data_IF_170327662513
#
_entry.id   IF_170327662513
#
_cell.length_a   1.000
_cell.length_b   1.000
_cell.length_c   1.000
_cell.angle_alpha   90.00
_cell.angle_beta   90.00
_cell.angle_gamma   90.00
#
_symmetry.space_group_name_H-M   'P 1'
#
loop_
_entity.id
_entity.type
_entity.pdbx_description
1 polymer ?
#
# COMPACT_ATOMS: atom_id res chain seq x y z
N UNK A 1 8.73 -15.20 21.84
CA UNK A 1 9.77 -14.40 21.77
C UNK A 1 9.34 -12.69 22.56
N UNK A 2 10.22 -12.08 23.26
CA UNK A 2 9.51 -11.12 24.29
C UNK A 2 10.14 -10.01 23.23
N UNK A 3 9.17 -8.98 22.63
CA UNK A 3 9.83 -7.62 21.72
C UNK A 3 10.07 -6.55 23.38
N UNK A 4 11.25 -6.20 23.44
CA UNK A 4 11.27 -5.36 24.98
C UNK A 4 10.43 -4.21 24.57
N UNK A 5 10.32 -3.50 25.11
CA UNK A 5 9.03 -2.80 25.64
C UNK A 5 7.97 -2.08 25.44
N UNK A 6 6.98 -3.17 24.69
CA UNK A 6 5.48 -3.52 25.04
C UNK A 6 5.38 -4.21 26.12
N UNK A 7 4.39 -3.29 26.97
CA UNK A 7 3.66 -4.46 28.48
C UNK A 7 2.34 -5.00 27.62
N UNK A 8 1.92 -5.42 26.62
CA UNK A 8 0.83 -5.37 26.15
C UNK A 8 1.04 -6.72 25.23
N UNK A 9 -0.02 -7.85 24.68
CA UNK A 9 -0.21 -8.65 24.37
C UNK A 9 -0.25 -8.48 22.66
N UNK A 10 -0.20 -9.20 21.89
CA UNK A 10 -0.10 -9.32 20.27
C UNK A 10 -1.54 -10.19 20.19
N UNK A 11 -2.40 -9.85 19.42
CA UNK A 11 -3.79 -10.88 19.23
C UNK A 11 -3.46 -10.93 17.93
N UNK A 12 -3.42 -11.74 17.12
CA UNK A 12 -3.33 -11.97 15.56
C UNK A 12 -4.79 -12.32 15.24
N UNK A 13 -5.63 -10.98 14.53
CA UNK A 13 -6.54 -11.03 13.91
C UNK A 13 -6.36 -11.14 12.48
N UNK A 14 -7.14 -12.25 11.91
CA UNK A 14 -7.10 -12.53 10.21
C UNK A 14 -8.45 -11.48 10.10
N UNK A 15 -7.78 -10.29 9.19
CA UNK A 15 -9.13 -9.39 7.95
C UNK A 15 -9.39 -10.48 7.15
N UNK A 16 -10.78 -10.86 6.97
CA UNK A 16 -10.57 -11.44 5.46
C UNK A 16 -11.84 -10.57 4.95
N UNK A 17 -11.24 -9.51 3.84
CA UNK A 17 -12.27 -8.85 2.93
C UNK A 17 -13.42 -9.44 2.30
N UNK A 18 -14.32 -9.30 2.19
CA UNK A 18 -15.60 -9.56 1.39
C UNK A 18 -15.66 -9.78 0.10
N UNK A 19 -14.80 -8.15 -0.42
CA UNK A 19 -14.02 -8.02 -2.39
C UNK A 19 -12.84 -7.96 -1.96
N UNK A 20 -12.22 -8.01 -2.58
CA UNK A 20 -10.66 -7.30 -3.03
C UNK A 20 -10.31 -6.33 -4.52
N UNK A 21 -9.34 -5.23 -4.30
CA UNK A 21 -9.76 -4.72 -5.06
C UNK A 21 -8.23 -5.06 -6.14
N UNK A 22 -7.97 -5.35 -7.27
CA UNK A 22 -7.60 -6.59 -8.26
C UNK A 22 -7.49 -5.67 -9.78
N UNK A 23 -6.13 -5.28 -9.60
CA UNK A 23 -6.16 -5.17 -11.63
C UNK A 23 -5.35 -6.02 -12.55
N UNK A 24 -6.20 -6.76 -13.80
CA UNK A 24 -5.60 -7.56 -14.71
C UNK A 24 -4.55 -6.82 -15.40
N UNK A 25 -3.30 -7.10 -15.27
CA UNK A 25 -2.08 -6.60 -16.12
C UNK A 25 -1.71 -6.98 -17.74
N UNK A 26 -3.12 -7.69 -18.10
CA UNK A 26 -2.57 -7.76 -19.64
C UNK A 26 -2.86 -6.66 -20.10
N UNK A 27 -3.14 -5.53 -19.72
CA UNK A 27 -3.10 -3.86 -20.36
C UNK A 27 -2.50 -3.09 -20.06
N UNK A 28 -2.16 -1.53 -20.55
CA UNK A 28 -1.49 -0.86 -19.61
C UNK A 28 -2.37 -0.13 -18.76
N UNK A 29 -1.13 -0.35 -17.22
CA UNK A 29 -2.10 0.52 -16.19
C UNK A 29 -2.18 1.74 -16.12
N UNK A 30 -3.19 2.65 -15.84
CA UNK A 30 -3.09 3.97 -15.93
C UNK A 30 -2.19 5.01 -15.43
N UNK A 31 -1.64 4.63 -14.46
CA UNK A 31 -0.21 5.30 -14.43
C UNK A 31 0.96 5.18 -14.77
N UNK A 32 0.94 3.95 -15.55
CA UNK A 32 2.31 3.96 -16.68
C UNK A 32 2.00 4.86 -18.49
N UNK A 33 0.62 5.17 -18.15
CA UNK A 33 0.32 6.13 -19.48
C UNK A 33 0.56 8.30 -18.76
N UNK A 34 0.71 8.19 -17.45
CA UNK A 34 0.69 9.42 -17.00
C UNK A 34 1.83 9.83 -17.87
N UNK A 35 2.19 11.45 -18.64
CA UNK A 35 3.31 11.96 -19.10
C UNK A 35 4.01 12.84 -17.88
N UNK A 36 3.35 12.98 -17.21
CA UNK A 36 4.11 14.32 -15.83
C UNK A 36 4.76 12.90 -14.76
N UNK A 37 4.18 11.89 -14.52
CA UNK A 37 4.97 10.79 -14.02
C UNK A 37 6.18 9.95 -14.61
N UNK A 38 6.01 9.63 -15.79
CA UNK A 38 6.88 9.20 -16.89
C UNK A 38 8.30 10.59 -16.76
N UNK A 39 7.93 11.87 -16.79
CA UNK A 39 8.99 12.70 -17.35
C UNK A 39 9.74 13.14 -15.61
N UNK A 40 8.83 13.04 -14.90
CA UNK A 40 9.58 12.78 -13.15
C UNK A 40 10.26 11.81 -12.59
N UNK A 41 9.57 10.76 -13.37
CA UNK A 41 10.46 9.78 -12.99
C UNK A 41 12.03 9.00 -13.61
N UNK A 42 12.37 10.36 -14.85
CA UNK A 42 13.97 9.92 -15.13
C UNK A 42 14.80 10.49 -14.17
N UNK A 43 14.65 11.25 -13.09
CA UNK A 43 15.66 11.32 -12.58
C UNK A 43 15.43 10.58 -10.96
N UNK A 44 14.90 9.49 -11.41
CA UNK A 44 14.30 8.32 -10.15
C UNK A 44 15.14 7.08 -10.52
N UNK A 45 15.58 6.41 -9.43
CA UNK A 45 15.71 4.69 -9.64
C UNK A 45 14.51 3.86 -8.93
N UNK A 46 14.46 2.54 -9.67
CA UNK A 46 13.75 1.78 -9.29
C UNK A 46 14.65 0.47 -8.76
N UNK A 47 14.44 -0.21 -8.04
CA UNK A 47 15.12 -0.94 -7.51
C UNK A 47 13.88 -2.41 -6.77
N UNK A 48 14.22 -3.55 -6.41
CA UNK A 48 13.88 -4.89 -5.65
C UNK A 48 14.78 -4.92 -4.63
N UNK A 49 14.06 -5.33 -3.48
CA UNK A 49 14.80 -5.65 -2.40
C UNK A 49 16.17 -4.72 -2.18
N UNK A 50 16.64 -4.43 -2.51
CA UNK A 50 17.49 -3.08 -2.21
C UNK A 50 17.77 -2.76 -0.66
N UNK A 51 16.77 -2.25 -0.06
CA UNK A 51 16.71 -1.66 1.39
C UNK A 51 15.27 -2.24 1.91
N UNK A 52 15.22 -2.91 2.09
CA UNK A 52 13.82 -3.83 2.93
C UNK A 52 13.54 -2.76 4.01
N UNK A 53 15.17 -2.81 4.88
CA UNK A 53 14.71 -2.34 5.97
C UNK A 53 14.18 -0.77 6.48
N UNK A 54 14.82 -0.28 5.55
CA UNK A 54 14.67 1.44 4.90
C UNK A 54 13.02 1.22 4.65
N UNK A 55 12.68 0.55 3.71
CA UNK A 55 11.45 0.50 3.37
C UNK A 55 10.13 0.44 4.49
N UNK A 56 10.76 -0.27 5.45
CA UNK A 56 10.10 -0.73 7.29
C UNK A 56 10.23 0.20 7.78
N UNK A 57 11.15 1.49 8.18
CA UNK A 57 11.42 2.18 8.63
C UNK A 57 10.51 3.23 8.08
N UNK A 58 10.16 3.79 6.90
CA UNK A 58 9.77 4.83 6.01
C UNK A 58 8.21 4.77 6.78
N UNK A 59 8.27 3.33 6.12
CA UNK A 59 6.18 2.66 6.14
C UNK A 59 6.01 3.13 8.15
N UNK A 60 6.90 2.69 8.99
CA UNK A 60 6.42 2.88 10.22
C UNK A 60 6.68 4.21 10.59
N UNK A 61 7.56 5.42 10.09
CA UNK A 61 7.34 7.11 10.63
C UNK A 61 6.40 7.33 9.59
N UNK A 62 5.78 6.76 8.59
CA UNK A 62 4.15 7.43 8.50
C UNK A 62 2.73 7.01 8.78
N UNK A 63 2.78 5.62 8.91
CA UNK A 63 1.99 4.98 9.34
C UNK A 63 1.86 4.69 10.90
N UNK A 64 3.05 5.03 11.87
CA UNK A 64 2.72 4.37 13.14
C UNK A 64 3.45 2.66 13.50
N UNK A 65 3.41 2.19 14.45
CA UNK A 65 3.55 0.56 14.81
C UNK A 65 1.99 0.36 14.50
N UNK A 66 1.07 0.23 13.60
CA UNK A 66 0.16 -0.38 13.38
C UNK A 66 0.52 -1.97 13.16
N UNK A 67 -0.73 -2.41 12.18
CA UNK A 67 -0.78 -4.24 11.94
C UNK A 67 1.16 -4.48 11.53
N UNK A 68 1.70 -3.76 10.67
CA UNK A 68 3.12 -3.80 10.47
C UNK A 68 3.94 -3.89 11.52
N UNK A 69 3.87 -4.31 13.13
CA UNK A 69 4.10 -4.72 14.51
C UNK A 69 5.38 -5.26 14.36
N UNK A 70 6.47 -5.24 15.30
CA UNK A 70 7.55 -5.42 14.99
C UNK A 70 8.24 -6.71 15.22
N UNK A 71 6.89 -8.13 15.62
CA UNK A 71 7.00 -9.49 15.06
C UNK A 71 6.88 -9.63 13.67
N UNK A 72 5.82 -9.03 13.14
CA UNK A 72 5.29 -9.02 11.38
C UNK A 72 6.92 -8.37 10.41
N UNK A 73 7.28 -7.13 11.27
CA UNK A 73 7.84 -7.14 10.56
C UNK A 73 9.31 -7.81 10.47
N UNK A 74 9.97 -8.52 11.33
CA UNK A 74 10.44 -9.73 11.78
C UNK A 74 10.17 -10.90 10.94
N UNK A 75 9.06 -11.29 10.92
CA UNK A 75 8.59 -12.35 10.27
C UNK A 75 8.95 -11.95 8.79
N UNK A 76 8.30 -10.86 8.27
CA UNK A 76 8.17 -10.77 7.27
C UNK A 76 9.97 -10.44 6.25
N UNK A 77 10.77 -10.30 7.57
CA UNK A 77 12.26 -10.06 6.91
C UNK A 77 12.42 -11.41 6.70
N UNK A 78 12.67 -12.14 7.60
CA UNK A 78 12.66 -13.84 7.41
C UNK A 78 12.45 -14.35 6.43
N UNK A 79 10.91 -13.90 6.03
CA UNK A 79 10.81 -15.46 4.83
C UNK A 79 11.65 -14.38 3.82
N UNK A 80 11.64 -13.07 3.68
CA UNK A 80 12.26 -12.10 2.49
C UNK A 80 13.85 -12.67 2.48
N UNK A 81 14.62 -13.26 3.69
CA UNK A 81 15.55 -13.73 3.64
C UNK A 81 16.35 -15.25 3.33
N UNK A 82 15.17 -15.76 3.39
CA UNK A 82 14.70 -16.81 3.21
C UNK A 82 13.39 -17.95 1.97
N UNK A 83 13.71 -17.16 1.01
CA UNK A 83 12.63 -17.54 -0.14
C UNK A 83 12.40 -18.85 -0.32
N UNK A 84 13.46 -19.55 -0.12
CA UNK A 84 13.32 -20.93 -0.65
C UNK A 84 12.42 -22.22 0.25
N UNK A 85 12.29 -21.59 1.62
CA UNK A 85 11.35 -22.34 2.58
C UNK A 85 10.17 -22.10 2.64
N UNK A 86 10.09 -21.20 1.60
CA UNK A 86 8.58 -20.71 1.72
C UNK A 86 7.67 -20.68 0.26
N UNK A 87 6.20 -21.19 -0.03
CA UNK A 87 5.59 -21.07 -1.12
C UNK A 87 5.21 -19.20 -1.11
N UNK A 88 5.73 -18.52 -0.14
CA UNK A 88 5.15 -17.26 -0.91
C UNK A 88 6.51 -16.32 -0.98
N UNK A 89 6.76 -15.52 -1.54
CA UNK A 89 8.07 -14.42 -1.69
C UNK A 89 7.45 -13.03 -1.41
N UNK A 90 7.99 -12.30 -0.41
CA UNK A 90 8.05 -11.22 0.35
C UNK A 90 8.80 -10.11 -0.43
N UNK A 91 8.66 -9.10 -0.77
CA UNK A 91 9.39 -8.13 -1.69
C UNK A 91 9.76 -6.58 -1.21
N UNK A 92 10.58 -6.15 -0.84
CA UNK A 92 10.35 -4.49 -1.09
C UNK A 92 10.77 -4.13 -2.15
N UNK A 93 9.97 -2.73 -2.83
CA UNK A 93 9.87 -2.09 -3.85
C UNK A 93 10.62 -0.52 -3.47
N UNK A 94 11.60 -0.45 -4.40
CA UNK A 94 11.89 1.62 -3.81
C UNK A 94 11.96 2.20 -5.17
N UNK A 95 12.04 3.49 -4.71
CA UNK A 95 11.70 3.98 -5.20
C UNK A 95 13.23 5.22 -5.12
N UNK A 96 14.31 5.94 -5.44
CA UNK A 96 15.78 6.43 -5.28
C UNK A 96 15.57 7.42 -5.89
N UNK A 97 16.18 8.83 -5.21
CA UNK A 97 16.51 9.68 -5.31
C UNK A 97 17.94 10.80 -5.55
N UNK A 98 18.92 10.90 -5.99
CA UNK A 98 20.14 11.23 -5.16
C UNK A 98 20.60 10.08 -4.16
N UNK A 99 20.71 8.86 -4.54
CA UNK A 99 20.85 8.04 -3.18
C UNK A 99 20.11 7.95 -2.07
N UNK A 100 18.99 8.59 -1.78
CA UNK A 100 17.63 8.38 -0.77
C UNK A 100 16.56 7.95 -1.35
N UNK A 101 16.27 6.82 -0.36
CA UNK A 101 15.09 6.30 -0.64
C UNK A 101 13.51 7.39 -0.44
N UNK A 102 12.86 7.49 -1.12
CA UNK A 102 11.58 8.52 -1.06
C UNK A 102 10.50 7.93 -1.93
N UNK A 103 10.73 6.64 -1.96
CA UNK A 103 9.12 5.76 -1.72
C UNK A 103 9.76 4.46 -1.67
N UNK A 104 8.70 3.32 -1.37
CA UNK A 104 8.36 2.06 -1.32
C UNK A 104 7.38 1.89 -0.74
N UNK A 105 7.02 0.49 -1.07
CA UNK A 105 6.03 -0.66 -0.48
C UNK A 105 6.38 -2.30 -0.20
N UNK A 106 6.40 -2.81 0.92
CA UNK A 106 6.40 -4.08 0.28
C UNK A 106 4.74 -4.94 0.23
N UNK A 107 5.33 -5.83 -0.56
CA UNK A 107 4.18 -6.78 -0.71
C UNK A 107 4.77 -8.21 -0.84
N UNK A 108 4.13 -9.33 -1.83
CA UNK A 108 4.65 -10.35 -1.74
C UNK A 108 3.59 -11.23 -2.92
N UNK A 109 4.44 -11.95 -3.13
CA UNK A 109 3.33 -13.00 -4.49
C UNK A 109 3.11 -14.04 -4.34
N UNK A 110 1.88 -14.89 -4.97
CA UNK A 110 1.39 -16.07 -4.62
C UNK A 110 0.73 -16.54 -6.43
N UNK A 111 1.53 -16.85 -6.47
CA UNK A 111 1.88 -17.21 -8.28
C UNK A 111 1.51 -16.58 -9.19
N UNK A 112 1.20 -16.55 -9.99
CA UNK A 112 1.35 -14.79 -10.86
C UNK A 112 0.37 -13.78 -10.03
N UNK A 113 0.11 -13.69 -9.05
CA UNK A 113 -0.45 -12.34 -8.39
C UNK A 113 0.29 -11.98 -7.95
N UNK A 114 0.80 -10.17 -7.57
CA UNK A 114 1.05 -9.45 -6.95
C UNK A 114 0.33 -8.90 -5.89
N UNK A 115 0.51 -9.22 -4.34
CA UNK A 115 0.09 -8.03 -3.19
C UNK A 115 0.33 -7.10 -3.07
N UNK A 116 0.22 -5.96 -2.76
CA UNK A 116 0.99 -4.32 -2.10
C UNK A 116 -0.09 -4.90 -0.97
N UNK A 117 1.09 -5.25 0.20
CA UNK A 117 0.49 -4.42 1.28
C UNK A 117 0.00 -3.39 2.10
N UNK A 118 1.53 -2.90 1.76
CA UNK A 118 0.94 -1.19 2.57
C UNK A 118 2.81 -0.40 2.07
N UNK A 119 2.41 0.70 1.86
CA UNK A 119 4.11 1.27 1.06
C UNK A 119 3.46 2.76 1.46
N UNK A 120 5.08 3.50 1.46
CA UNK A 120 5.38 4.70 2.05
C UNK A 120 5.95 6.20 1.17
N UNK A 121 6.06 6.98 1.29
CA UNK A 121 6.50 8.16 0.60
C UNK A 121 6.90 9.30 1.00
N UNK A 122 7.78 9.97 0.55
CA UNK A 122 8.36 10.99 1.43
C UNK A 122 8.28 12.28 0.37
N UNK A 123 8.16 12.42 -0.86
CA UNK A 123 7.76 13.68 -2.36
C UNK A 123 6.63 13.08 -2.38
N UNK A 124 5.96 14.27 -2.72
CA UNK A 124 4.71 14.08 -3.75
C UNK A 124 5.00 13.70 -4.91
N UNK A 125 4.07 12.61 -5.35
CA UNK A 125 4.13 12.05 -6.65
C UNK A 125 5.11 10.77 -6.70
N UNK A 126 6.21 10.29 -5.93
CA UNK A 126 7.03 9.03 -6.46
C UNK A 126 6.49 8.24 -5.77
N UNK A 127 5.26 7.96 -5.23
CA UNK A 127 4.26 6.99 -5.18
C UNK A 127 3.52 6.21 -6.10
N UNK A 128 3.06 7.37 -7.20
CA UNK A 128 2.85 7.05 -8.61
C UNK A 128 3.89 6.90 -9.65
N UNK A 129 5.06 7.12 -9.59
CA UNK A 129 5.96 6.96 -10.19
C UNK A 129 6.51 5.42 -10.01
N UNK A 130 6.46 5.34 -8.24
CA UNK A 130 6.58 3.49 -7.88
C UNK A 130 5.39 2.98 -8.71
N UNK A 131 4.50 3.15 -8.33
CA UNK A 131 3.30 2.06 -8.96
C UNK A 131 3.06 1.99 -10.36
N UNK A 132 3.44 3.05 -11.61
CA UNK A 132 3.89 3.15 -12.43
C UNK A 132 4.76 1.76 -12.79
N UNK A 133 6.35 2.15 -12.34
CA UNK A 133 7.12 1.51 -12.60
C UNK A 133 6.94 -0.24 -12.35
N UNK A 134 6.48 -0.44 -11.11
CA UNK A 134 6.21 -1.28 -10.43
C UNK A 134 5.09 -2.24 -11.44
N UNK A 135 4.08 -1.92 -11.67
CA UNK A 135 3.04 -2.35 -12.95
C UNK A 135 3.39 -2.90 -13.98
N UNK A 136 4.24 -1.97 -14.98
CA UNK A 136 5.29 -2.35 -16.20
C UNK A 136 6.51 -3.32 -15.53
N UNK A 137 6.91 -3.67 -14.64
CA UNK A 137 7.99 -4.44 -14.29
C UNK A 137 7.48 -5.84 -13.70
N UNK A 138 6.05 -5.82 -12.80
CA UNK A 138 5.27 -6.97 -12.82
C UNK A 138 4.83 -7.49 -14.22
N UNK A 139 4.32 -6.90 -15.22
CA UNK A 139 3.88 -7.29 -16.33
C UNK A 139 4.72 -7.77 -17.28
N UNK A 140 6.08 -7.09 -17.10
CA UNK A 140 7.38 -7.66 -18.23
C UNK A 140 7.68 -9.12 -17.25
N UNK A 141 7.54 -9.58 -16.23
CA UNK A 141 8.00 -10.41 -15.95
C UNK A 141 7.00 -11.63 -15.29
N UNK A 142 5.71 -11.82 -16.24
CA UNK A 142 4.96 -12.39 -16.27
C UNK A 142 3.35 -12.65 -15.54
N UNK A 143 3.60 -11.64 -14.02
CA UNK A 143 2.38 -11.50 -13.55
C UNK A 143 1.57 -11.08 -14.62
N UNK A 144 0.18 -11.52 -14.07
CA UNK A 144 -1.50 -11.44 -14.78
C UNK A 144 -1.97 -11.02 -13.67
N UNK A 145 -2.17 -10.81 -12.31
CA UNK A 145 -2.77 -9.28 -11.68
C UNK A 145 -2.19 -8.67 -10.51
N UNK A 146 -2.42 -7.72 -10.63
CA UNK A 146 -2.34 -7.36 -9.22
C UNK A 146 -3.10 -6.69 -7.95
N UNK A 147 -3.25 -7.75 -6.82
CA UNK A 147 -4.06 -7.46 -5.80
C UNK A 147 -4.21 -5.80 -4.44
N UNK A 148 -4.43 -5.04 -4.97
CA UNK A 148 -4.41 -4.08 -4.12
C UNK A 148 -5.09 -3.68 -2.06
N UNK A 149 -5.89 -5.00 -2.30
CA UNK A 149 -6.18 -5.36 -0.93
C UNK A 149 -7.53 -4.53 -0.83
N UNK A 150 -7.88 -3.48 -0.03
CA UNK A 150 -9.27 -2.80 -0.30
C UNK A 150 -9.38 -2.06 -1.44
N UNK A 151 -10.59 -1.93 -1.91
CA UNK A 151 -11.14 -0.87 -2.93
C UNK A 151 -10.89 0.22 -2.04
N UNK A 152 -10.28 1.55 -3.10
CA UNK A 152 -10.06 3.25 -2.59
C UNK A 152 -10.31 3.49 -3.60
N UNK A 153 -11.21 5.20 -3.71
CA UNK A 153 -11.01 5.75 -5.38
C UNK A 153 -9.56 5.58 -6.09
N UNK A 154 -8.85 6.01 -4.97
CA UNK A 154 -7.19 6.18 -6.01
C UNK A 154 -6.75 4.79 -6.59
N UNK A 155 -7.31 3.36 -6.14
CA UNK A 155 -7.34 2.21 -6.65
C UNK A 155 -7.98 1.92 -7.89
N UNK A 156 -9.54 2.51 -8.23
CA UNK A 156 -10.47 2.49 -8.88
C UNK A 156 -9.82 3.12 -10.51
N UNK A 157 -9.07 4.62 -9.73
CA UNK A 157 -8.33 5.22 -10.51
C UNK A 157 -7.55 4.74 -11.34
N UNK A 158 -6.36 3.92 -10.68
CA UNK A 158 -5.53 3.05 -11.25
C UNK A 158 -6.21 1.68 -11.95
N UNK A 159 -7.28 1.54 -12.28
CA UNK A 159 -7.90 0.28 -12.98
C UNK A 159 -8.11 -0.81 -11.98
N UNK A 160 -8.09 -0.49 -10.59
CA UNK A 160 -8.74 -1.67 -9.73
C UNK A 160 -10.17 -2.04 -9.78
N UNK A 161 -10.64 -3.24 -10.01
CA UNK A 161 -12.19 -3.72 -9.78
C UNK A 161 -12.00 -4.18 -8.39
N UNK A 162 -13.28 -4.30 -7.98
CA UNK A 162 -13.73 -4.92 -7.09
C UNK A 162 -14.29 -6.40 -7.35
N UNK A 163 -13.54 -7.03 -6.92
CA UNK A 163 -13.61 -8.62 -6.84
C UNK A 163 -14.31 -9.48 -5.58
N UNK A 164 -15.16 -10.27 -5.86
CA UNK A 164 -15.96 -11.05 -4.45
C UNK A 164 -14.62 -12.02 -4.31
N UNK A 165 -14.45 -12.23 -2.87
CA UNK A 165 -13.68 -12.96 -2.46
C UNK A 165 -13.44 -14.90 -3.16
N UNK A 166 -14.96 -15.02 -3.45
CA UNK A 166 -14.85 -16.31 -4.13
C UNK A 166 -14.18 -16.13 -4.82
N UNK A 167 -14.39 -15.94 -5.98
CA UNK A 167 -13.84 -15.20 -7.22
C UNK A 167 -12.46 -15.25 -7.30
N UNK A 168 -12.15 -13.99 -6.49
CA UNK A 168 -10.55 -14.14 -6.04
C UNK A 168 -9.97 -15.18 -5.55
N UNK A 169 -10.54 -16.25 -4.81
CA UNK A 169 -10.15 -17.43 -4.00
C UNK A 169 -9.94 -18.19 -5.55
N UNK A 170 -10.60 -18.70 -6.51
CA UNK A 170 -10.53 -19.39 -7.32
C UNK A 170 -9.28 -18.65 -7.97
N UNK A 171 -9.01 -17.69 -8.18
CA UNK A 171 -8.19 -16.77 -9.05
C UNK A 171 -6.93 -17.64 -8.48
N UNK A 172 -6.67 -16.75 -7.45
CA UNK A 172 -5.42 -17.44 -6.57
C UNK A 172 -5.47 -18.93 -6.48
N UNK A 173 -5.93 -20.03 -6.81
CA UNK A 173 -5.85 -21.32 -6.85
C UNK A 173 -5.35 -21.72 -8.33
N UNK A 174 -6.05 -21.31 -9.64
CA UNK A 174 -5.26 -20.73 -10.74
C UNK A 174 -4.29 -20.44 -10.97
N UNK A 175 -3.70 -19.06 -10.57
CA UNK A 175 -2.00 -18.84 -10.71
C UNK A 175 -1.33 -19.09 -10.22
N UNK A 176 -1.55 -20.10 -8.86
CA UNK A 176 -0.52 -20.71 -7.74
C UNK A 176 0.15 -21.72 -8.69
N UNK A 177 -0.92 -22.18 -9.95
CA UNK A 177 -0.64 -23.82 -10.64
C UNK A 177 0.67 -23.17 -11.69
N UNK A 178 0.25 -22.00 -11.81
CA UNK A 178 1.31 -21.48 -13.06
C UNK A 178 3.14 -21.31 -12.20
N UNK A 179 3.30 -21.60 -11.02
CA UNK A 179 4.15 -20.83 -10.27
C UNK A 179 3.89 -18.99 -10.18
N UNK A 180 5.17 -18.88 -9.70
CA UNK A 180 5.46 -17.56 -9.03
C UNK A 180 6.66 -16.85 -10.13
N UNK A 181 6.65 -16.05 -10.47
CA UNK A 181 7.37 -15.69 -11.78
C UNK A 181 8.77 -14.26 -10.55
N UNK A 182 10.06 -14.66 -11.35
CA UNK A 182 10.85 -14.16 -10.21
C UNK A 182 10.78 -12.47 -10.51
N UNK A 183 11.21 -11.82 -9.11
CA UNK A 183 11.36 -10.04 -9.50
C UNK A 183 12.65 -9.89 -9.54
N UNK A 184 13.42 -10.93 -9.67
CA UNK A 184 14.61 -10.11 -9.54
C UNK A 184 15.28 -9.18 -9.86
N UNK A 185 15.91 -7.95 -9.63
CA UNK A 185 16.34 -7.33 -10.35
C UNK A 185 17.88 -6.82 -10.18
N UNK A 186 19.10 -6.55 -11.14
CA UNK A 186 19.93 -6.75 -10.51
C UNK A 186 20.33 -4.70 -10.26
N UNK A 187 21.16 -4.47 -8.97
CA UNK A 187 21.07 -3.09 -9.01
C UNK A 187 19.74 -2.23 -9.08
N UNK A 188 20.00 -1.03 -8.85
CA UNK A 188 19.00 0.13 -9.64
C UNK A 188 18.75 0.56 -10.96
N UNK A 189 17.53 0.85 -11.48
CA UNK A 189 17.43 0.97 -12.86
C UNK A 189 16.86 2.15 -12.93
N UNK A 190 16.74 3.20 -13.86
CA UNK A 190 16.60 4.22 -14.04
C UNK A 190 14.60 4.07 -14.32
N UNK A 191 14.31 4.62 -13.21
CA UNK A 191 12.68 4.41 -13.14
C UNK A 191 11.89 4.84 -14.07
N UNK A 192 12.12 5.89 -15.55
CA UNK A 192 11.71 6.05 -16.61
C UNK A 192 11.57 4.73 -17.44
N UNK A 193 13.17 4.07 -17.74
CA UNK A 193 13.53 3.46 -18.44
C UNK A 193 12.86 1.77 -18.08
N UNK A 194 12.48 1.94 -16.70
CA UNK A 194 11.39 0.49 -16.33
C UNK A 194 9.89 0.94 -16.64
N UNK A 195 9.63 2.33 -16.29
CA UNK A 195 8.18 2.20 -16.84
C UNK A 195 8.26 2.32 -18.64
N UNK A 196 8.83 2.48 -19.55
CA UNK A 196 9.57 2.70 -20.56
C UNK A 196 9.24 1.04 -21.31
N UNK A 197 9.97 0.18 -20.10
CA UNK A 197 9.89 -1.41 -20.54
C UNK A 197 11.50 -1.68 -21.06
N UNK A 198 12.32 -0.58 -20.34
CA UNK A 198 13.58 -1.06 -21.02
C UNK A 198 14.64 -1.25 -19.63
N UNK A 199 15.10 -2.30 -19.28
CA UNK A 199 15.67 -3.36 -18.06
C UNK A 199 17.13 -3.60 -18.67
N UNK A 200 17.77 -2.41 -19.07
CA UNK A 200 18.86 -2.02 -19.45
C UNK A 200 19.50 -2.07 -18.36
N UNK A 201 21.00 -2.34 -18.44
CA UNK A 201 22.04 -2.60 -17.06
C UNK A 201 21.94 -1.94 -15.76
N UNK A 202 22.72 -2.23 -15.17
CA UNK A 202 22.28 -1.65 -13.64
C UNK A 202 23.11 -0.28 -14.05
N UNK A 203 22.76 0.84 -13.39
CA UNK A 203 24.07 2.17 -12.56
C UNK A 203 24.36 1.97 -11.50
N UNK A 204 25.40 2.46 -11.81
CA UNK A 204 26.21 2.61 -10.35
C UNK A 204 25.39 3.01 -9.06
N UNK A 205 25.62 2.68 -8.04
CA UNK A 205 24.79 2.68 -7.17
C UNK A 205 25.30 4.42 -6.35
N UNK A 206 24.64 5.16 -6.58
CA UNK A 206 25.05 6.24 -6.00
C UNK A 206 24.85 5.85 -3.86
N UNK A 207 26.36 6.52 -3.49
CA UNK A 207 26.03 5.63 -2.53
C UNK A 207 25.38 6.70 -1.37
N UNK A 208 24.41 5.89 -0.14
CA UNK A 208 23.93 6.85 0.69
C UNK A 208 24.25 7.83 0.91
N UNK A 209 23.66 9.22 1.28
CA UNK A 209 24.45 10.10 1.72
C UNK A 209 24.14 9.44 3.41
N UNK A 210 24.97 9.82 4.19
CA UNK A 210 25.40 9.50 5.47
C UNK A 210 24.57 10.37 6.77
N UNK A 211 22.93 10.87 6.28
CA UNK A 211 22.38 11.45 7.14
C UNK A 211 21.15 11.42 6.16
N UNK A 212 20.03 11.12 7.07
CA UNK A 212 18.81 10.78 6.32
C UNK A 212 18.13 12.27 6.14
N UNK A 213 16.98 12.36 5.24
CA UNK A 213 16.16 13.70 5.01
C UNK A 213 15.70 14.12 6.10
N UNK A 214 16.14 15.53 6.88
CA UNK A 214 15.41 15.82 8.18
C UNK A 214 14.05 16.38 7.51
N UNK A 215 12.71 15.94 7.97
CA UNK A 215 11.76 16.29 7.89
C UNK A 215 11.64 17.99 7.88
N UNK A 216 10.46 18.59 7.10
CA UNK A 216 10.25 19.99 7.03
C UNK A 216 10.29 20.40 8.13
N UNK A 217 11.33 21.69 8.09
CA UNK A 217 11.13 22.57 9.38
C UNK A 217 10.23 23.35 9.45
N UNK A 218 9.33 23.38 10.72
CA UNK A 218 8.62 24.38 10.90
C UNK A 218 9.01 25.77 10.57
N UNK A 219 8.71 26.66 9.79
CA UNK A 219 9.20 28.17 10.02
C UNK A 219 8.59 28.70 10.70
N UNK A 220 9.62 28.61 11.62
CA UNK A 220 9.20 29.86 13.34
C UNK A 220 10.41 30.71 13.05
N UNK A 221 10.44 31.77 11.69
CA UNK A 221 11.00 33.33 12.45
C UNK A 221 10.34 34.31 12.16
N UNK A 222 9.87 35.38 12.98
CA UNK A 222 8.91 36.70 13.33
C UNK A 222 9.58 37.32 12.45
N UNK A 223 10.11 37.66 11.34
CA UNK A 223 10.83 38.86 10.81
C UNK A 223 10.28 38.83 8.91
N UNK A 224 9.12 39.57 8.67
CA UNK A 224 9.05 40.32 7.96
C UNK A 224 7.42 40.91 7.95
N UNK A 225 7.32 42.00 8.95
CA UNK A 225 6.51 43.26 8.54
C UNK A 225 7.63 44.46 8.34
N UNK A 226 7.10 45.01 6.97
CA UNK A 226 7.64 46.63 6.36
C UNK A 226 7.91 46.19 5.31
N UNK A 227 7.40 45.92 4.29
CA UNK A 227 6.88 46.59 3.08
C UNK A 227 5.58 46.50 2.26
N UNK A 228 4.96 46.89 2.32
CA UNK A 228 4.32 47.66 1.36
C UNK A 228 2.37 48.12 1.72
N UNK A 229 2.80 49.33 1.45
CA UNK A 229 1.94 50.32 1.83
C UNK A 229 2.11 51.77 1.13
N UNK A 230 1.46 51.31 -0.22
CA UNK A 230 0.69 53.27 -0.80
C UNK A 230 0.11 52.54 -2.78
N UNK A 231 -0.81 52.11 -2.51
CA UNK A 231 -1.78 52.69 -3.51
C UNK A 231 -3.32 52.34 -3.64
N UNK A 232 -3.92 53.21 -2.60
CA UNK A 232 -5.46 53.64 -2.84
C UNK A 232 -5.82 54.14 -3.93
N UNK A 233 -7.07 53.61 -4.35
CA UNK A 233 -8.20 54.01 -4.83
C UNK A 233 -9.23 52.82 -4.59
N UNK A 234 -10.63 53.79 -4.49
CA UNK A 234 -11.48 52.90 -4.06
C UNK A 234 -13.05 52.36 -4.98
N UNK A 235 -14.02 51.88 -4.42
CA UNK A 235 -14.93 50.53 -5.09
C UNK A 235 -15.74 50.80 -5.51
N UNK A 236 -16.60 49.43 -5.98
CA UNK A 236 -18.03 49.56 -5.64
C UNK A 236 -18.28 48.26 -4.74
N UNK A 237 -19.66 48.75 -4.15
CA UNK A 237 -20.83 48.02 -3.31
C UNK A 237 -21.35 46.24 -3.84
N UNK A 238 -20.98 46.19 -2.94
CA UNK A 238 -22.31 45.10 -1.68
C UNK A 238 -23.42 44.89 -2.65
N UNK A 239 -23.80 43.60 -2.64
CA UNK A 239 -25.04 42.69 -2.66
C UNK A 239 -24.66 41.55 -1.23
N UNK A 240 -25.29 41.59 -0.43
CA UNK A 240 -25.05 40.58 0.89
C UNK A 240 -26.20 39.20 0.14
N UNK A 241 -26.23 38.04 0.58
CA UNK A 241 -26.18 37.28 1.67
C UNK A 241 -26.58 36.10 1.20
N UNK A 242 -26.81 34.87 2.11
CA UNK A 242 -26.31 34.57 3.54
C UNK A 242 -25.06 33.26 4.05
N UNK A 243 -24.59 32.72 4.38
CA UNK A 243 -23.84 32.24 4.95
C UNK A 243 -24.86 31.51 6.36
N UNK A 244 -25.30 30.27 5.84
CA UNK A 244 -25.82 28.78 6.86
C UNK A 244 -25.21 28.07 7.60
N UNK A 245 -25.22 28.55 8.81
CA UNK A 245 -23.98 27.22 9.13
C UNK A 245 -24.46 26.11 9.28
N UNK A 246 -23.20 25.30 9.15
CA UNK A 246 -23.11 23.63 9.08
C UNK A 246 -23.13 22.98 10.50
N UNK A 247 -24.34 22.89 11.34
CA UNK A 247 -24.46 22.22 12.47
C UNK A 247 -23.13 21.10 12.04
N UNK A 248 -22.63 20.85 13.61
CA UNK A 248 -21.92 18.81 13.70
C UNK A 248 -23.13 18.22 14.21
N UNK A 249 -23.36 16.95 13.14
CA UNK A 249 -23.92 15.88 13.43
C UNK A 249 -23.93 15.25 14.77
N UNK A 250 -24.57 15.58 15.45
CA UNK A 250 -24.66 14.64 16.56
C UNK A 250 -25.45 13.06 16.53
N UNK A 251 -24.27 12.22 17.42
CA UNK A 251 -24.43 10.82 17.55
C UNK A 251 -26.12 10.62 17.28
N UNK A 252 -26.87 9.66 16.98
CA UNK A 252 -27.71 8.97 17.31
C UNK A 252 -27.65 8.41 18.73
N UNK A 253 -28.64 8.57 20.00
CA UNK A 253 -28.62 7.01 20.87
C UNK A 253 -29.33 6.18 20.49
N UNK A 254 -28.79 4.97 20.51
CA UNK A 254 -29.90 4.15 19.92
C UNK A 254 -30.33 3.30 21.44
N UNK A 255 -31.76 3.94 21.71
CA UNK A 255 -32.13 3.38 22.81
C UNK A 255 -32.28 1.83 22.56
N UNK A 256 -31.98 1.36 24.09
CA UNK A 256 -31.97 -0.16 24.69
C UNK A 256 -32.93 -0.75 24.32
N UNK A 257 -33.58 -1.54 24.12
CA UNK A 257 -35.20 -2.21 23.93
C UNK A 257 -34.42 -3.91 23.96
N UNK A 258 -34.24 -3.99 25.36
CA UNK A 258 -34.23 -5.53 26.17
C UNK A 258 -35.53 -6.28 25.40
N UNK A 259 -35.28 -8.00 25.08
CA UNK A 259 -36.14 -8.52 24.65
C UNK A 259 -36.51 -9.51 25.83
N UNK A 260 -37.95 -9.18 26.74
CA UNK A 260 -38.37 -10.46 27.56
C UNK A 260 -38.37 -11.69 26.68
N UNK A 261 -38.05 -12.85 27.79
CA UNK A 261 -38.09 -14.11 27.04
C UNK A 261 -39.28 -14.95 26.93
N UNK A 262 -39.54 -15.37 25.79
CA UNK A 262 -40.32 -16.75 25.49
C UNK A 262 -40.62 -17.64 25.23
N UNK A 263 -40.61 -18.81 26.07
CA UNK A 263 -40.41 -20.41 25.96
C UNK A 263 -41.06 -20.53 25.08
N UNK A 264 -40.19 -21.40 23.99
CA UNK A 264 -40.81 -22.65 23.51
C UNK A 264 -40.14 -23.99 23.09
N UNK A 265 -40.07 -24.70 24.00
CA UNK A 265 -39.58 -26.27 23.72
C UNK A 265 -39.16 -27.10 22.77
N UNK A 266 -38.56 -27.78 23.47
CA UNK A 266 -37.83 -29.14 23.21
C UNK A 266 -38.41 -30.03 22.21
N UNK A 267 -38.06 -30.15 20.57
CA UNK A 267 -38.25 -31.68 19.88
C UNK A 267 -37.08 -31.83 19.69
N UNK A 268 -36.82 -33.15 20.03
CA UNK A 268 -35.27 -34.24 19.91
C UNK A 268 -35.83 -34.94 18.47
N UNK A 269 -34.83 -34.35 18.07
CA UNK A 269 -34.53 -35.23 16.31
C UNK A 269 -33.13 -36.04 16.62
N UNK A 270 -33.31 -37.21 16.96
CA UNK A 270 -31.69 -38.15 16.93
C UNK A 270 -31.83 -38.83 15.93
N UNK A 271 -30.39 -38.33 14.90
CA UNK A 271 -30.79 -38.96 13.40
C UNK A 271 -29.35 -40.20 13.87
N UNK A 272 -29.21 -41.30 14.09
CA UNK A 272 -27.77 -42.02 14.16
C UNK A 272 -27.00 -42.88 13.09
N UNK A 273 -26.19 -42.44 12.85
CA UNK A 273 -25.40 -42.81 11.94
C UNK A 273 -24.70 -44.33 12.58
N UNK A 274 -24.91 -45.24 11.36
CA UNK A 274 -24.58 -46.71 11.93
C UNK A 274 -23.00 -46.65 11.75
N UNK A 275 -22.48 -47.71 12.53
CA UNK A 275 -20.82 -48.23 12.54
C UNK A 275 -20.84 -49.13 11.28
N UNK A 276 -19.78 -48.86 10.74
CA UNK A 276 -19.33 -50.39 9.64
C UNK A 276 -18.43 -51.56 10.98
N UNK A 277 -19.22 -52.41 11.50
CA UNK A 277 -18.40 -53.74 11.16
C UNK A 277 -18.00 -54.33 10.31
N UNK A 278 -16.59 -54.53 10.02
CA UNK A 278 -16.05 -55.48 10.23
C UNK A 278 -14.47 -55.66 9.93
#
# INVERSE_FOLDING_TARGET
MSIEGFEGEYIMAVKCHKERCVVGLGEAFAGETERSVRKRAGKMEFAVNRDFDGVVGMIVAKHGDNWLCPMIRKSFKYIALHPQQFDIKIYSIEIWKDGCLVAGELGYTVGTIYTSLTGAYLLSGTGSIQLAALGKFLRSRGFEYWDFGMAMDYKLALGGKPMLREKWLSLCGECKKKGSPSLVLEGAHNARDVIDGHFGGPRPTPQPPAKAPKPPKKDTNPQTKQKRQKKTKTPPQVSQSPETPQEVPKTPQTETLEPTPQSLTEETQTQSIPDPKQ
#
